data_IF_588028711735
#
_entry.id   IF_588028711735
#
_cell.length_a   1.000
_cell.length_b   1.000
_cell.length_c   1.000
_cell.angle_alpha   90.00
_cell.angle_beta   90.00
_cell.angle_gamma   90.00
#
_symmetry.space_group_name_H-M   'P 1'
#
loop_
_entity.id
_entity.type
_entity.pdbx_description
1 polymer ?
#
# COMPACT_ATOMS: atom_id res chain seq x y z
N UNK A 1 11.81 -3.06 6.07
CA UNK A 1 12.58 -2.72 4.85
C UNK A 1 11.28 -3.65 4.19
N UNK A 2 10.75 -2.84 3.42
CA UNK A 2 9.27 -3.52 2.45
C UNK A 2 9.88 -4.28 1.03
N UNK A 3 9.50 -5.17 1.15
CA UNK A 3 9.96 -6.52 -0.11
C UNK A 3 9.13 -6.45 -1.29
N UNK A 4 9.24 -5.96 -2.64
CA UNK A 4 8.36 -6.27 -3.68
C UNK A 4 7.83 -7.42 -3.84
N UNK A 5 8.17 -8.72 -3.39
CA UNK A 5 7.74 -10.27 -3.78
C UNK A 5 6.34 -10.43 -2.32
N UNK A 6 6.31 -9.72 -1.30
CA UNK A 6 5.57 -9.93 -0.05
C UNK A 6 4.52 -9.12 -0.12
N UNK A 7 3.24 -9.88 0.33
CA UNK A 7 2.05 -8.92 0.81
C UNK A 7 1.80 -8.30 2.63
N UNK A 8 1.94 -7.18 2.54
CA UNK A 8 1.50 -6.86 3.78
C UNK A 8 0.30 -6.84 4.38
N UNK A 9 -0.05 -6.75 5.39
CA UNK A 9 -0.86 -6.31 6.22
C UNK A 9 -1.06 -4.60 6.51
N UNK A 10 -2.35 -4.64 6.38
CA UNK A 10 -2.11 -2.82 7.10
C UNK A 10 -1.32 -2.50 8.42
N UNK A 11 -1.18 -3.39 9.15
CA UNK A 11 -0.51 -3.51 10.58
C UNK A 11 0.83 -3.90 10.41
N UNK A 12 1.19 -4.73 9.61
CA UNK A 12 2.28 -5.26 9.09
C UNK A 12 2.95 -3.83 8.34
N UNK A 13 2.54 -3.37 7.44
CA UNK A 13 3.12 -2.43 6.47
C UNK A 13 3.23 -1.26 7.25
N UNK A 14 2.70 -0.93 8.53
CA UNK A 14 2.84 0.27 9.18
C UNK A 14 3.76 -0.13 10.03
N UNK A 15 4.02 -1.11 10.63
CA UNK A 15 5.67 -1.13 11.57
C UNK A 15 6.79 -1.18 10.37
N UNK A 16 6.90 -2.15 9.54
CA UNK A 16 7.85 -1.73 8.50
C UNK A 16 8.45 -0.28 8.04
N UNK A 17 6.86 0.49 7.78
CA UNK A 17 7.40 1.67 7.17
C UNK A 17 7.28 2.72 7.89
N UNK A 18 6.68 2.65 10.00
CA UNK A 18 7.26 3.35 10.96
C UNK A 18 5.60 4.53 10.39
N UNK A 19 4.90 4.20 9.22
CA UNK A 19 4.02 4.98 9.42
C UNK A 19 2.62 4.75 10.16
N UNK A 20 2.28 6.17 10.49
CA UNK A 20 0.86 6.43 11.29
C UNK A 20 -0.53 6.22 10.23
N UNK A 21 -1.41 6.31 11.18
CA UNK A 21 -2.88 5.90 10.03
C UNK A 21 -2.84 7.11 8.60
N UNK A 22 -2.86 8.23 9.66
CA UNK A 22 -2.99 9.47 8.66
C UNK A 22 -1.78 9.00 7.23
N UNK A 23 -1.00 8.73 7.40
CA UNK A 23 0.40 8.81 6.35
C UNK A 23 -0.36 7.80 5.88
N UNK A 24 -0.35 6.82 5.94
CA UNK A 24 -1.11 5.66 5.28
C UNK A 24 -2.21 6.11 4.41
N UNK A 25 -3.37 6.91 5.07
CA UNK A 25 -4.54 7.11 4.23
C UNK A 25 -4.26 8.27 2.72
N UNK A 26 -2.90 9.49 3.60
CA UNK A 26 -2.66 10.11 2.92
C UNK A 26 -2.11 9.12 1.30
N UNK A 27 -1.22 8.53 1.55
CA UNK A 27 -0.62 6.98 0.63
C UNK A 27 -2.04 6.68 -0.45
N UNK A 28 -2.60 6.38 0.22
CA UNK A 28 -4.13 5.78 -0.53
C UNK A 28 -5.10 7.00 -1.21
N UNK A 29 -4.84 8.28 -0.85
CA UNK A 29 -5.75 9.64 -1.36
C UNK A 29 -4.52 9.61 -2.47
N UNK A 30 -3.14 9.23 -2.66
CA UNK A 30 -2.13 9.59 -3.59
C UNK A 30 -1.80 8.49 -4.68
N UNK A 31 -2.80 7.77 -4.10
CA UNK A 31 -3.22 6.53 -5.26
C UNK A 31 -2.41 5.16 -5.39
N UNK A 32 -1.95 5.09 -3.96
CA UNK A 32 -1.91 3.64 -3.85
C UNK A 32 -2.78 2.85 -3.70
N UNK A 33 -2.36 1.97 -4.02
CA UNK A 33 -3.63 0.56 -4.47
C UNK A 33 -3.77 0.08 -3.10
N UNK A 34 -4.74 -0.94 -2.84
CA UNK A 34 -4.71 -1.10 -1.42
C UNK A 34 -6.64 -2.45 -2.17
N UNK A 35 -5.60 -3.39 -1.79
CA UNK A 35 -6.35 -5.00 -1.45
C UNK A 35 -6.93 -5.43 -0.63
N UNK A 36 -8.51 -5.69 -0.75
CA UNK A 36 -9.49 -6.26 0.21
C UNK A 36 -9.28 -7.74 0.07
N UNK A 37 -9.33 -8.50 1.27
CA UNK A 37 -9.47 -10.30 1.43
C UNK A 37 -10.65 -10.04 2.67
N UNK A 38 -11.97 -10.55 2.33
CA UNK A 38 -12.57 -10.39 3.66
C UNK A 38 -12.87 -9.27 3.90
N UNK A 39 -12.46 -9.30 5.23
CA UNK A 39 -12.18 -7.83 6.17
C UNK A 39 -10.97 -7.48 6.59
N UNK A 40 -10.16 -7.90 5.94
CA UNK A 40 -8.75 -7.59 5.73
C UNK A 40 -8.17 -6.50 4.55
N UNK A 41 -7.40 -5.85 5.02
CA UNK A 41 -6.74 -4.85 4.16
C UNK A 41 -5.21 -5.19 3.85
N UNK A 42 -5.01 -5.00 2.50
CA UNK A 42 -2.98 -5.56 2.31
C UNK A 42 -2.82 -4.67 1.54
N UNK A 43 -1.59 -4.29 1.40
CA UNK A 43 -0.78 -3.71 0.67
C UNK A 43 0.37 -4.96 -0.47
N UNK A 44 0.84 -4.78 -1.39
CA UNK A 44 1.37 -5.67 -2.20
C UNK A 44 3.22 -4.79 -1.83
N UNK A 45 4.18 -5.74 -1.67
CA UNK A 45 5.42 -4.53 -1.73
C UNK A 45 5.69 -4.01 -3.17
N UNK A 46 5.18 -4.50 -3.98
CA UNK A 46 5.75 -4.34 -5.50
C UNK A 46 4.61 -2.93 -5.58
N UNK A 47 3.71 -2.80 -5.17
CA UNK A 47 2.53 -1.59 -5.41
C UNK A 47 3.12 -0.33 -4.50
N UNK A 48 3.67 -0.69 -2.76
CA UNK A 48 4.35 0.04 -2.87
C UNK A 48 4.99 0.79 -3.33
N UNK A 49 6.63 -0.09 -3.56
CA UNK A 49 7.62 -0.03 -4.42
C UNK A 49 7.42 1.52 -5.70
N UNK A 50 6.25 0.40 -6.10
CA UNK A 50 6.40 1.59 -7.78
C UNK A 50 5.60 3.14 -7.46
N UNK A 51 4.63 2.98 -6.02
CA UNK A 51 3.97 4.29 -5.73
C UNK A 51 5.31 4.65 -5.37
N UNK A 52 6.38 4.69 -4.76
CA UNK A 52 7.38 5.42 -3.54
C UNK A 52 8.22 5.85 -5.08
N UNK A 53 8.71 4.75 -6.35
CA UNK A 53 8.92 5.27 -7.49
C UNK A 53 7.95 6.28 -8.86
N UNK A 54 6.60 6.59 -8.23
CA UNK A 54 6.32 7.42 -9.36
C UNK A 54 5.53 6.12 -10.19
N UNK A 55 5.74 5.03 -10.34
CA UNK A 55 5.34 4.30 -11.33
C UNK A 55 3.59 3.75 -11.75
N UNK A 56 3.46 3.91 -10.36
CA UNK A 56 1.74 3.40 -10.76
C UNK A 56 1.32 4.73 -11.82
N UNK A 57 0.59 4.17 -13.11
CA UNK A 57 0.44 5.21 -13.76
C UNK A 57 -1.60 5.35 -13.80
N UNK A 58 -2.13 4.71 -13.03
CA UNK A 58 -3.54 5.01 -12.69
C UNK A 58 -3.95 4.30 -11.10
N UNK A 59 -4.71 5.82 -10.32
CA UNK A 59 -5.53 4.77 -9.15
C UNK A 59 -6.51 3.45 -9.42
N UNK A 60 -5.89 2.64 -8.96
CA UNK A 60 -6.30 0.83 -9.13
C UNK A 60 -7.70 1.40 -8.73
N UNK A 61 -8.39 1.39 -10.23
CA UNK A 61 -10.03 1.42 -10.44
C UNK A 61 -10.70 0.66 -9.21
N UNK A 62 -11.10 1.33 -8.00
CA UNK A 62 -12.72 0.63 -7.41
C UNK A 62 -13.66 0.11 -8.68
N UNK A 63 -13.82 -1.32 -8.80
CA UNK A 63 -14.57 -2.32 -9.42
C UNK A 63 -16.40 -1.99 -8.38
#
# INVERSE_FOLDING_TARGET
MIDERICYTLKEFKKQTGMGDVGVRGCFKAGLPSHHIGRQSFILGADWIAFVRGELKEPAKKK
#
